data_IF_211381334162
#
_entry.id   IF_211381334162
#
_cell.length_a   1.000
_cell.length_b   1.000
_cell.length_c   1.000
_cell.angle_alpha   90.00
_cell.angle_beta   90.00
_cell.angle_gamma   90.00
#
_symmetry.space_group_name_H-M   'P 1'
#
loop_
_entity.id
_entity.type
_entity.pdbx_description
1 polymer ?
#
# COMPACT_ATOMS: atom_id res chain seq x y z
N UNK A 1 4.65 -2.68 10.04
CA UNK A 1 4.94 -1.70 11.63
C UNK A 1 4.67 -0.72 11.02
N UNK A 2 3.36 0.22 11.84
CA UNK A 2 3.25 1.50 11.03
C UNK A 2 3.38 2.17 12.40
N UNK A 3 4.24 4.02 12.26
CA UNK A 3 4.18 4.83 13.34
C UNK A 3 4.32 5.72 12.57
N UNK A 4 3.76 7.10 13.51
CA UNK A 4 3.64 8.38 12.90
C UNK A 4 5.38 8.86 12.89
N UNK A 5 5.57 9.78 12.11
CA UNK A 5 7.23 10.21 12.14
C UNK A 5 7.23 11.94 12.79
N UNK A 6 6.12 11.85 13.16
CA UNK A 6 6.09 13.28 14.28
C UNK A 6 6.50 13.50 15.73
N UNK A 7 7.66 14.25 16.10
CA UNK A 7 7.79 14.16 17.85
C UNK A 7 6.32 14.17 18.32
N UNK A 8 6.29 13.38 19.26
CA UNK A 8 5.00 13.22 20.17
C UNK A 8 4.00 12.79 19.08
N UNK A 9 3.83 12.13 18.41
CA UNK A 9 2.84 11.15 17.38
C UNK A 9 2.06 12.51 17.16
N UNK A 10 1.54 11.70 15.48
CA UNK A 10 0.30 12.63 15.26
C UNK A 10 -1.77 12.70 15.58
N UNK A 11 -1.05 10.90 15.71
CA UNK A 11 -2.29 9.97 15.77
C UNK A 11 -2.84 9.23 14.67
N UNK A 12 -2.23 9.74 13.57
CA UNK A 12 -2.52 8.73 12.25
C UNK A 12 -2.76 6.98 12.56
N UNK A 13 -1.65 6.46 13.04
CA UNK A 13 -1.54 5.08 13.18
C UNK A 13 -2.42 4.81 14.37
N UNK A 14 -3.17 5.24 15.34
CA UNK A 14 -4.56 5.22 15.92
C UNK A 14 -5.70 5.40 15.37
N UNK A 15 -5.97 6.41 14.52
CA UNK A 15 -6.78 6.80 13.30
C UNK A 15 -6.68 5.37 12.47
N UNK A 16 -5.56 5.17 11.77
CA UNK A 16 -5.51 3.95 10.91
C UNK A 16 -6.09 2.34 11.35
N UNK A 17 -6.01 2.13 12.39
CA UNK A 17 -6.17 0.85 13.72
C UNK A 17 -7.88 1.07 13.33
N UNK A 18 -8.49 1.91 13.48
CA UNK A 18 -10.35 2.39 13.83
C UNK A 18 -10.79 2.56 12.07
N UNK A 19 -9.83 2.59 11.15
CA UNK A 19 -10.50 2.72 9.67
C UNK A 19 -9.50 1.46 8.95
N UNK A 20 -8.80 0.48 9.48
CA UNK A 20 -8.23 -0.52 8.97
C UNK A 20 -8.81 -0.77 7.81
N UNK A 21 -10.00 -1.39 7.99
CA UNK A 21 -10.75 -2.35 6.71
C UNK A 21 -11.08 -1.14 5.64
N UNK A 22 -11.68 -0.15 5.51
CA UNK A 22 -11.55 1.37 4.51
C UNK A 22 -10.38 1.60 3.82
N UNK A 23 -9.04 1.31 4.77
CA UNK A 23 -8.03 1.76 4.00
C UNK A 23 -7.40 0.51 3.06
N UNK A 24 -7.85 -0.83 3.45
CA UNK A 24 -7.38 -2.06 3.10
C UNK A 24 -8.16 -1.95 1.96
N UNK A 25 -9.51 -1.72 1.73
CA UNK A 25 -10.21 -1.52 0.62
C UNK A 25 -9.53 -0.48 -0.22
N UNK A 26 -9.44 0.72 -0.14
CA UNK A 26 -8.89 1.84 -0.50
C UNK A 26 -7.51 1.49 -1.09
N UNK A 27 -6.66 0.92 -0.83
CA UNK A 27 -5.10 0.04 -1.26
C UNK A 27 -5.59 -0.99 -2.22
N UNK A 28 -6.68 -1.63 -2.05
CA UNK A 28 -7.41 -3.26 -3.36
C UNK A 28 -7.50 -2.13 -4.39
N UNK A 29 -8.53 -1.01 -4.29
CA UNK A 29 -8.74 -0.50 -5.49
C UNK A 29 -7.67 0.46 -6.11
N UNK A 30 -6.61 1.19 -5.53
CA UNK A 30 -5.18 1.65 -5.85
C UNK A 30 -4.19 0.48 -6.77
N UNK A 31 -4.39 -0.64 -6.13
CA UNK A 31 -4.11 -1.96 -6.63
C UNK A 31 -4.65 -2.49 -8.23
N UNK A 32 -5.73 -1.81 -8.38
CA UNK A 32 -6.55 -2.34 -9.75
C UNK A 32 -6.18 -1.15 -10.66
N UNK A 33 -4.94 -0.96 -10.59
CA UNK A 33 -3.91 -0.56 -11.87
C UNK A 33 -4.17 -0.39 -13.16
N UNK A 34 -4.71 0.30 -13.93
CA UNK A 34 -4.61 -0.13 -15.55
C UNK A 34 -3.19 -0.24 -16.72
N UNK A 35 -2.28 0.45 -15.87
CA UNK A 35 -1.21 1.38 -16.56
C UNK A 35 -0.22 -0.32 -16.43
N UNK A 36 0.15 -1.19 -15.77
CA UNK A 36 0.54 -2.01 -15.26
C UNK A 36 0.75 -3.53 -15.16
N UNK A 37 1.19 -4.56 -15.73
CA UNK A 37 1.00 -5.97 -15.61
C UNK A 37 0.95 -5.69 -13.93
N UNK A 38 0.37 -7.33 -13.66
CA UNK A 38 0.66 -8.33 -12.45
C UNK A 38 2.01 -8.38 -12.18
N UNK A 39 2.45 -8.75 -13.20
CA UNK A 39 4.11 -9.43 -12.73
C UNK A 39 5.42 -7.50 -12.91
N UNK A 40 4.54 -6.71 -12.75
CA UNK A 40 5.19 -5.61 -12.66
C UNK A 40 4.73 -4.65 -11.53
N UNK A 41 4.98 -3.29 -11.68
CA UNK A 41 4.26 -1.99 -10.59
C UNK A 41 4.78 -0.77 -11.46
N UNK A 42 3.92 0.20 -11.27
CA UNK A 42 4.07 1.87 -11.82
C UNK A 42 3.68 2.63 -10.63
N UNK A 43 3.99 3.97 -11.10
CA UNK A 43 3.98 5.18 -10.25
C UNK A 43 2.38 4.94 -9.58
N UNK A 44 1.60 4.86 -9.92
CA UNK A 44 -0.03 4.78 -9.80
C UNK A 44 0.02 3.83 -8.99
N UNK A 45 0.55 3.04 -8.68
CA UNK A 45 0.16 2.09 -8.05
C UNK A 45 1.06 1.52 -6.14
N UNK A 46 1.90 1.22 -6.62
CA UNK A 46 3.21 0.71 -5.82
C UNK A 46 4.34 1.83 -5.69
N UNK A 47 4.97 2.47 -6.73
CA UNK A 47 6.12 3.33 -6.82
C UNK A 47 6.10 4.83 -6.55
N UNK A 48 7.02 4.97 -5.31
CA UNK A 48 7.33 6.19 -4.92
C UNK A 48 8.39 6.69 -5.03
N UNK A 49 8.87 7.84 -5.03
CA UNK A 49 9.90 8.67 -5.04
C UNK A 49 10.99 7.83 -3.96
N UNK A 50 10.43 8.09 -2.69
CA UNK A 50 11.31 7.03 -1.53
C UNK A 50 11.34 5.43 -1.74
N UNK A 51 10.73 4.45 -2.62
CA UNK A 51 11.45 3.07 -2.97
C UNK A 51 11.89 3.00 -4.11
N UNK A 52 12.62 4.33 -4.78
CA UNK A 52 13.23 3.59 -5.89
C UNK A 52 14.26 2.65 -6.25
N UNK A 53 14.82 2.50 -5.15
CA UNK A 53 15.83 1.41 -4.74
C UNK A 53 15.36 0.20 -5.10
N UNK A 54 13.94 0.06 -4.83
CA UNK A 54 13.15 -1.46 -4.63
C UNK A 54 12.19 -1.62 -5.98
N UNK A 55 12.50 -0.23 -6.90
CA UNK A 55 11.36 -0.68 -7.97
C UNK A 55 11.29 -1.79 -8.84
N UNK A 56 12.58 -2.56 -9.18
CA UNK A 56 12.67 -3.47 -9.58
C UNK A 56 12.14 -5.25 -8.91
N UNK A 57 12.28 -5.20 -7.80
CA UNK A 57 11.68 -6.17 -6.87
C UNK A 57 10.07 -6.17 -6.63
N UNK A 58 9.14 -4.67 -7.23
CA UNK A 58 7.97 -4.66 -6.87
C UNK A 58 7.30 -5.16 -7.33
N UNK A 59 6.00 -6.35 -7.36
CA UNK A 59 5.00 -6.57 -8.36
C UNK A 59 3.73 -6.81 -7.69
N UNK A 60 2.65 -5.82 -8.53
CA UNK A 60 1.54 -5.77 -7.94
C UNK A 60 0.61 -6.99 -7.68
N UNK A 61 0.66 -7.94 -8.41
CA UNK A 61 0.27 -9.39 -8.35
C UNK A 61 0.18 -9.64 -6.84
N UNK A 62 2.02 -9.98 -6.13
CA UNK A 62 2.03 -10.36 -5.08
C UNK A 62 1.49 -9.51 -4.09
N UNK A 63 1.54 -7.90 -3.97
CA UNK A 63 0.61 -7.27 -2.75
C UNK A 63 -0.68 -7.28 -2.98
N UNK A 64 -1.33 -7.35 -4.01
CA UNK A 64 -2.94 -7.65 -4.58
C UNK A 64 -3.41 -8.79 -3.41
N UNK A 65 -2.52 -9.68 -3.76
CA UNK A 65 -2.75 -11.14 -3.28
C UNK A 65 -2.63 -10.86 -1.85
N UNK A 66 -1.71 -10.65 -1.62
CA UNK A 66 -1.61 -10.24 0.34
C UNK A 66 -3.25 -9.85 1.37
N UNK A 67 -2.76 -8.39 0.09
CA UNK A 67 -4.10 -7.30 0.70
C UNK A 67 -5.63 -8.23 0.79
N UNK A 68 -5.63 -9.21 -0.25
CA UNK A 68 -7.44 -9.92 -0.29
C UNK A 68 -6.93 -10.42 0.72
N UNK A 69 -6.14 -11.25 1.37
CA UNK A 69 -5.84 -12.01 3.07
C UNK A 69 -6.33 -11.20 4.34
N UNK A 70 -6.40 -9.76 4.04
CA UNK A 70 -6.44 -8.88 5.24
C UNK A 70 -7.86 -8.19 5.09
N UNK A 71 -8.74 -8.20 3.84
CA UNK A 71 -9.88 -7.69 4.31
C UNK A 71 -10.83 -8.80 4.53
N UNK A 72 -10.37 -10.19 4.45
CA UNK A 72 -11.05 -11.23 5.68
C UNK A 72 -11.56 -11.06 6.90
#
# INVERSE_FOLDING_TARGET
MLFDACPGGAGFVIEIKEKFREIVKRALELLDCKYCGEDSSCISCLRTYSNQRYHNLLQRGIALAYLRKLDQ
#
